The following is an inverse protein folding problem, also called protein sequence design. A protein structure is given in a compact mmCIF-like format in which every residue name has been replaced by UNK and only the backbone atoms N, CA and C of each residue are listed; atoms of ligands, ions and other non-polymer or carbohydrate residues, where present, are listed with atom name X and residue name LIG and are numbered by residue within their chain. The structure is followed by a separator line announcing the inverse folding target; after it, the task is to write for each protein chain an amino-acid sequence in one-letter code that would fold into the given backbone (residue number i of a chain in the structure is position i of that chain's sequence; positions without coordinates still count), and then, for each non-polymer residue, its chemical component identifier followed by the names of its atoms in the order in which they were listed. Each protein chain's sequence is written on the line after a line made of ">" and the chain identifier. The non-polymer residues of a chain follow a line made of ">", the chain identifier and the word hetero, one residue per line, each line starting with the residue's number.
data_IF_320432932907
#
_entry.id   IF_320432932907
#
_cell.length_a   1.000
_cell.length_b   1.000
_cell.length_c   1.000
_cell.angle_alpha   90.00
_cell.angle_beta   90.00
_cell.angle_gamma   90.00
#
_symmetry.space_group_name_H-M   'P 1'
#
loop_
_entity.id
_entity.type
_entity.pdbx_description
1 polymer ?
#
# COMPACT_ATOMS: atom_id res chain seq x y z
N UNK A 1 -18.60 -18.61 -2.42
CA UNK A 1 -16.86 -18.66 -2.88
C UNK A 1 -17.10 -20.31 -2.94
N UNK A 2 -16.72 -20.55 -4.31
CA UNK A 2 -16.81 -22.19 -4.90
C UNK A 2 -15.89 -22.85 -4.61
N UNK A 3 -14.51 -22.24 -4.89
CA UNK A 3 -12.77 -22.77 -4.47
C UNK A 3 -12.71 -22.56 -2.71
N UNK A 4 -11.92 -23.87 -2.72
CA UNK A 4 -12.18 -24.12 -1.18
C UNK A 4 -10.90 -24.77 -0.51
N UNK A 5 -10.08 -25.13 -2.08
CA UNK A 5 -8.18 -25.55 -1.68
C UNK A 5 -7.80 -24.82 -2.51
N UNK A 6 -6.40 -24.63 -2.50
CA UNK A 6 -5.52 -23.79 -3.42
C UNK A 6 -4.88 -25.04 -4.22
N UNK A 7 -4.80 -24.97 -5.47
CA UNK A 7 -4.35 -25.95 -6.63
C UNK A 7 -3.15 -25.24 -7.66
N UNK A 8 -1.99 -26.08 -7.91
CA UNK A 8 -1.13 -25.96 -8.53
C UNK A 8 -1.19 -26.21 -9.85
N UNK A 9 -1.13 -25.62 -10.94
CA UNK A 9 -1.14 -26.00 -12.17
C UNK A 9 0.04 -25.98 -12.89
N UNK A 10 0.72 -27.10 -13.53
CA UNK A 10 1.99 -26.73 -13.84
C UNK A 10 1.49 -26.72 -15.91
N UNK A 11 2.17 -25.69 -16.01
CA UNK A 11 2.66 -25.13 -17.74
C UNK A 11 3.53 -25.67 -18.50
N UNK A 12 3.80 -25.65 -20.07
CA UNK A 12 5.22 -25.94 -20.33
C UNK A 12 6.22 -24.90 -20.21
N UNK A 13 7.37 -24.55 -20.21
CA UNK A 13 8.14 -24.12 -20.07
C UNK A 13 8.97 -23.74 -18.49
N UNK A 14 8.71 -24.62 -17.43
CA UNK A 14 8.44 -24.21 -15.79
C UNK A 14 7.84 -23.48 -15.82
N UNK A 15 6.70 -23.22 -16.21
CA UNK A 15 5.23 -22.50 -15.65
C UNK A 15 4.17 -22.92 -15.06
N UNK A 16 3.95 -22.29 -13.30
CA UNK A 16 2.92 -22.54 -12.53
C UNK A 16 2.01 -21.70 -12.10
N UNK A 17 0.95 -22.15 -12.37
CA UNK A 17 -0.54 -21.07 -12.37
C UNK A 17 -1.03 -21.38 -10.58
N UNK A 18 -1.08 -20.83 -9.92
CA UNK A 18 -1.80 -21.42 -8.64
C UNK A 18 -3.58 -20.68 -8.50
N UNK A 19 -4.12 -21.59 -8.54
CA UNK A 19 -5.37 -21.15 -8.30
C UNK A 19 -5.26 -21.32 -6.84
N UNK A 20 -6.17 -19.99 -6.47
CA UNK A 20 -6.46 -19.33 -4.32
C UNK A 20 -7.30 -19.42 -4.56
N UNK A 21 -8.60 -19.69 -3.32
CA UNK A 21 -9.38 -19.00 -2.76
C UNK A 21 -8.84 -17.40 -2.50
N UNK A 22 -10.11 -16.70 -3.23
CA UNK A 22 -9.93 -15.18 -2.72
C UNK A 22 -9.54 -14.18 -1.45
N UNK A 23 -9.01 -13.44 -1.23
CA UNK A 23 -8.34 -13.04 0.14
C UNK A 23 -9.58 -13.27 0.97
N UNK A 24 -9.86 -14.29 2.36
CA UNK A 24 -11.11 -14.12 3.28
C UNK A 24 -11.23 -13.31 4.11
N UNK A 25 -9.89 -12.53 4.55
CA UNK A 25 -9.93 -11.18 5.28
C UNK A 25 -8.07 -10.57 4.65
N UNK A 26 -8.50 -9.37 4.34
CA UNK A 26 -7.47 -8.58 3.98
C UNK A 26 -7.13 -7.84 5.38
N UNK A 27 -5.44 -8.65 5.86
CA UNK A 27 -5.24 -8.11 7.24
C UNK A 27 -3.76 -7.15 6.88
N UNK A 28 -3.51 -5.91 7.13
CA UNK A 28 -2.48 -5.44 6.87
C UNK A 28 -1.01 -6.40 7.75
N UNK A 29 0.09 -6.61 6.92
CA UNK A 29 1.36 -7.14 7.47
C UNK A 29 1.68 -6.80 8.69
N UNK A 30 2.37 -7.21 9.43
CA UNK A 30 3.38 -6.63 10.23
C UNK A 30 4.35 -5.35 9.97
N UNK A 31 3.68 -4.84 9.78
CA UNK A 31 4.40 -3.27 9.33
C UNK A 31 4.75 -2.03 9.99
N UNK A 32 5.59 -1.24 10.29
CA UNK A 32 5.45 0.28 11.09
C UNK A 32 4.55 1.47 10.21
N UNK A 33 4.03 1.97 10.78
CA UNK A 33 3.10 2.82 9.59
C UNK A 33 3.75 3.86 8.62
N UNK A 34 4.96 4.04 9.43
CA UNK A 34 5.60 5.24 8.66
C UNK A 34 6.59 3.98 7.05
N UNK A 35 6.23 2.94 7.48
CA UNK A 35 6.92 2.24 6.40
C UNK A 35 5.58 2.00 5.12
N UNK A 36 4.59 2.37 5.50
CA UNK A 36 3.43 1.72 4.21
C UNK A 36 3.68 2.65 3.35
N UNK A 37 4.00 3.61 3.17
CA UNK A 37 4.63 4.54 1.76
C UNK A 37 5.48 3.98 0.93
N UNK A 38 6.54 2.91 1.26
CA UNK A 38 7.10 2.01 0.53
C UNK A 38 6.34 1.18 -0.35
N UNK A 39 4.87 0.79 -0.19
CA UNK A 39 3.89 0.23 -1.01
C UNK A 39 3.24 1.01 -1.46
N UNK A 40 3.65 2.31 -1.57
CA UNK A 40 2.77 3.28 -2.83
C UNK A 40 3.72 3.58 -3.47
N UNK A 41 4.03 3.15 -4.54
CA UNK A 41 4.95 3.30 -5.81
C UNK A 41 5.09 4.31 -6.23
N UNK A 42 3.90 5.10 -6.56
CA UNK A 42 3.12 6.24 -6.84
C UNK A 42 3.90 7.34 -6.44
N UNK A 43 4.52 7.71 -4.80
CA UNK A 43 4.61 8.54 -4.18
C UNK A 43 6.20 8.73 -4.07
N UNK A 44 6.78 7.30 -4.69
CA UNK A 44 7.97 7.57 -5.24
C UNK A 44 8.83 9.05 -5.71
N UNK A 45 8.54 9.71 -6.69
CA UNK A 45 8.99 10.52 -7.68
C UNK A 45 8.74 11.66 -7.34
N UNK A 46 7.55 11.45 -6.05
CA UNK A 46 7.28 13.13 -5.19
C UNK A 46 8.23 13.00 -3.73
N UNK A 47 8.24 11.83 -3.36
CA UNK A 47 8.89 12.00 -2.01
C UNK A 47 10.28 12.43 -1.96
N UNK A 48 10.78 12.86 -3.06
CA UNK A 48 12.28 13.27 -3.17
C UNK A 48 11.99 14.92 -2.59
N UNK A 49 10.70 15.57 -3.13
CA UNK A 49 10.12 16.68 -2.57
C UNK A 49 9.84 16.67 -1.75
N UNK A 50 9.94 16.18 -0.78
CA UNK A 50 9.52 16.29 0.40
C UNK A 50 10.59 17.30 1.09
N UNK A 51 9.90 18.13 2.28
CA UNK A 51 10.92 18.87 3.30
C UNK A 51 11.57 18.13 3.89
N UNK A 52 11.16 16.78 4.56
CA UNK A 52 11.58 16.05 5.78
C UNK A 52 11.86 14.71 5.38
N UNK A 53 13.16 14.48 5.48
CA UNK A 53 13.42 12.79 5.25
C UNK A 53 12.67 11.70 6.28
N UNK A 54 11.96 11.29 5.68
CA UNK A 54 11.39 10.27 6.32
C UNK A 54 9.31 10.51 6.36
N UNK A 55 9.45 11.58 5.71
CA UNK A 55 7.94 12.26 5.44
C UNK A 55 6.81 10.47 5.37
N UNK A 56 6.00 10.69 6.17
CA UNK A 56 4.61 10.20 6.03
C UNK A 56 3.58 9.94 5.22
N UNK A 57 4.23 11.28 4.65
CA UNK A 57 2.80 12.25 3.56
C UNK A 57 1.62 12.13 4.20
N UNK A 58 1.19 12.52 5.63
CA UNK A 58 0.05 12.30 6.17
C UNK A 58 -0.44 13.69 6.81
N UNK A 59 0.31 14.14 7.71
CA UNK A 59 0.02 15.72 8.27
C UNK A 59 1.57 16.87 8.18
N UNK A 60 2.61 16.16 7.47
CA UNK A 60 3.59 17.11 6.93
C UNK A 60 3.46 18.23 6.41
N UNK A 61 4.05 19.56 6.63
CA UNK A 61 4.31 20.40 5.43
C UNK A 61 4.91 20.13 4.64
N UNK A 62 4.52 21.10 3.76
CA UNK A 62 5.45 21.01 2.24
C UNK A 62 5.76 19.75 1.96
N UNK A 63 5.15 19.18 1.85
CA UNK A 63 5.48 17.85 1.26
C UNK A 63 5.07 17.43 -0.34
N UNK A 64 5.54 16.96 -1.03
CA UNK A 64 5.64 16.28 -2.38
C UNK A 64 4.37 15.74 -2.93
N UNK A 65 4.40 15.20 -1.99
CA UNK A 65 3.09 14.01 -1.90
C UNK A 65 1.91 14.77 -2.36
N UNK A 66 1.65 15.56 -1.54
CA UNK A 66 0.51 16.00 -1.36
C UNK A 66 0.52 17.15 -2.40
N UNK A 67 1.80 17.93 -2.67
CA UNK A 67 1.53 18.89 -3.73
C UNK A 67 0.77 17.98 -5.16
N UNK A 68 1.65 17.09 -5.71
CA UNK A 68 1.47 16.19 -6.49
C UNK A 68 -0.07 16.02 -6.50
N UNK A 69 -1.05 15.41 -5.66
CA UNK A 69 -1.70 14.92 -5.36
C UNK A 69 -3.07 16.35 -5.45
N UNK A 70 -2.45 17.50 -5.02
CA UNK A 70 -3.71 18.66 -5.47
C UNK A 70 -3.31 19.42 -6.78
N UNK A 71 -2.42 18.77 -7.51
CA UNK A 71 -1.80 18.85 -9.21
C UNK A 71 -2.60 18.09 -9.99
N UNK A 72 -3.38 16.83 -9.39
CA UNK A 72 -3.64 16.08 -9.91
C UNK A 72 -3.38 14.90 -10.79
N UNK A 73 -1.99 14.69 -10.41
CA UNK A 73 -1.16 13.98 -10.80
C UNK A 73 -1.39 12.53 -10.17
N UNK A 74 -1.67 12.28 -9.04
CA UNK A 74 -2.71 10.93 -8.56
C UNK A 74 -3.87 10.32 -8.52
N UNK A 75 -4.07 9.82 -8.33
CA UNK A 75 -5.59 9.23 -7.80
C UNK A 75 -5.94 10.17 -6.76
N UNK A 76 -6.36 10.63 -6.27
CA UNK A 76 -7.26 10.96 -4.89
C UNK A 76 -7.81 9.80 -4.06
N UNK A 77 -8.45 8.66 -4.51
CA UNK A 77 -8.62 7.38 -4.15
C UNK A 77 -7.69 6.96 -3.50
N UNK A 78 -6.61 6.25 -4.02
CA UNK A 78 -5.38 6.12 -3.75
C UNK A 78 -4.77 6.75 -2.70
N UNK A 79 -4.83 7.91 -2.47
CA UNK A 79 -4.11 8.66 -1.32
C UNK A 79 -4.99 9.00 -0.12
N UNK A 80 -6.27 8.63 -0.46
CA UNK A 80 -7.67 8.24 0.91
C UNK A 80 -7.21 6.62 1.37
N UNK A 81 -7.57 6.21 0.75
CA UNK A 81 -7.28 4.96 0.86
C UNK A 81 -5.58 4.45 1.86
N UNK A 82 -4.51 5.00 1.31
CA UNK A 82 -3.32 5.35 2.03
C UNK A 82 -3.46 5.73 3.33
N UNK A 83 -4.17 7.08 3.87
CA UNK A 83 -4.21 7.96 5.09
C UNK A 83 -5.47 6.90 6.04
N UNK A 84 -6.48 5.57 5.30
CA UNK A 84 -7.10 4.62 6.40
C UNK A 84 -6.47 3.41 6.76
N UNK A 85 -5.38 3.15 5.50
CA UNK A 85 -4.57 2.14 6.49
C UNK A 85 -3.35 2.65 7.20
N UNK A 86 -2.86 4.16 7.09
CA UNK A 86 -2.08 4.68 8.06
C UNK A 86 -2.67 4.70 9.59
N UNK A 87 -3.69 5.14 9.66
CA UNK A 87 -4.83 5.01 10.66
C UNK A 87 -4.93 3.96 11.25
N UNK A 88 -4.87 2.83 10.38
CA UNK A 88 -5.44 1.37 11.05
C UNK A 88 -4.22 0.86 11.99
N UNK A 89 -2.99 0.84 11.41
CA UNK A 89 -1.74 0.80 11.82
C UNK A 89 -1.42 1.66 12.75
N UNK A 90 -1.38 2.76 12.72
CA UNK A 90 -1.61 3.84 13.65
C UNK A 90 -2.46 3.53 15.42
N UNK A 91 -3.77 2.30 15.19
CA UNK A 91 -4.47 2.13 15.81
C UNK A 91 -3.95 0.41 16.63
N UNK A 92 -3.38 0.21 15.57
CA UNK A 92 -3.09 -1.37 16.06
C UNK A 92 -2.23 -1.17 17.25
N UNK A 93 -2.75 -1.67 18.83
CA UNK A 93 -2.19 -1.99 19.58
C UNK A 93 -0.80 -3.39 19.99
N UNK A 94 0.31 -2.97 19.69
CA UNK A 94 1.31 -3.91 20.08
C UNK A 94 1.38 -4.31 21.32
N UNK A 95 0.48 -5.64 21.50
CA UNK A 95 0.60 -6.25 22.83
C UNK A 95 1.39 -7.89 22.28
#
# INVERSE_FOLDING_TARGET
>A
HTTRHSELFSLPDQTYVMDTPGFTSLLLPELEKEELREYYQEFRPYALQCRFLGCAHINEPDCGVKEALAQGKMSSSRYENYKLFYEELKNRKRY
#
